data_IF_515011688396
#
_entry.id   IF_515011688396
#
_cell.length_a   1.000
_cell.length_b   1.000
_cell.length_c   1.000
_cell.angle_alpha   90.00
_cell.angle_beta   90.00
_cell.angle_gamma   90.00
#
_symmetry.space_group_name_H-M   'P 1'
#
loop_
_entity.id
_entity.type
_entity.pdbx_description
1 polymer ?
#
# COMPACT_ATOMS: atom_id res chain seq x y z
N UNK A 1 -16.79 -15.99 3.65
CA UNK A 1 -18.07 -15.21 3.63
C UNK A 1 -17.10 -13.65 3.02
N UNK A 2 -17.07 -13.44 1.94
CA UNK A 2 -16.72 -11.62 1.61
C UNK A 2 -17.06 -10.39 2.67
N UNK A 3 -16.63 -9.63 2.72
CA UNK A 3 -17.88 -8.77 3.43
C UNK A 3 -17.74 -7.51 2.52
N UNK A 4 -18.92 -6.43 2.96
CA UNK A 4 -19.23 -5.48 1.96
C UNK A 4 -18.36 -4.57 1.70
N UNK A 5 -17.06 -4.32 1.84
CA UNK A 5 -15.99 -3.34 1.71
C UNK A 5 -15.56 -4.21 0.68
N UNK A 6 -14.86 -5.23 1.03
CA UNK A 6 -14.28 -6.22 0.13
C UNK A 6 -14.73 -6.77 -1.29
N UNK A 7 -16.26 -6.45 -1.20
CA UNK A 7 -17.31 -6.02 -2.71
C UNK A 7 -16.93 -5.23 -3.44
N UNK A 8 -17.45 -4.38 -2.45
CA UNK A 8 -17.56 -2.79 -2.78
C UNK A 8 -16.10 -2.42 -3.76
N UNK A 9 -15.06 -2.89 -2.92
CA UNK A 9 -13.45 -1.99 -3.35
C UNK A 9 -13.05 -3.16 -4.46
N UNK A 10 -13.41 -4.29 -4.59
CA UNK A 10 -13.00 -5.29 -5.92
C UNK A 10 -13.63 -4.91 -7.11
N UNK A 11 -14.56 -4.13 -7.02
CA UNK A 11 -15.80 -3.90 -7.96
C UNK A 11 -14.80 -2.66 -8.43
N UNK A 12 -14.69 -1.51 -7.25
CA UNK A 12 -13.82 -0.68 -7.93
C UNK A 12 -12.23 -0.77 -8.56
N UNK A 13 -11.58 -1.35 -8.00
CA UNK A 13 -10.49 -2.17 -8.26
C UNK A 13 -10.20 -2.65 -9.76
N UNK A 14 -11.58 -3.50 -9.89
CA UNK A 14 -10.97 -3.64 -11.28
C UNK A 14 -11.74 -2.52 -12.59
N UNK A 15 -12.31 -1.77 -12.50
CA UNK A 15 -12.61 -0.76 -12.79
C UNK A 15 -11.74 0.07 -13.28
N UNK A 16 -10.84 0.67 -12.02
CA UNK A 16 -9.81 1.50 -12.27
C UNK A 16 -8.86 0.73 -12.70
N UNK A 17 -8.32 -0.64 -12.49
CA UNK A 17 -7.29 -1.08 -13.07
C UNK A 17 -7.46 -1.25 -14.60
N UNK A 18 -8.86 -1.16 -15.52
CA UNK A 18 -9.03 -0.95 -16.80
C UNK A 18 -8.58 0.18 -17.42
N UNK A 19 -9.57 1.66 -16.46
CA UNK A 19 -8.90 2.89 -16.71
C UNK A 19 -7.39 2.86 -17.09
N UNK A 20 -6.77 2.61 -15.84
CA UNK A 20 -5.60 2.70 -15.95
C UNK A 20 -4.70 2.06 -17.03
N UNK A 21 -4.74 1.03 -17.43
CA UNK A 21 -4.54 0.40 -19.04
C UNK A 21 -4.67 1.63 -19.83
N UNK A 22 -5.87 2.35 -19.95
CA UNK A 22 -6.20 2.95 -21.15
C UNK A 22 -5.01 4.52 -20.89
N UNK A 23 -4.91 4.55 -19.94
CA UNK A 23 -4.28 5.87 -19.84
C UNK A 23 -3.06 5.85 -20.19
N UNK A 24 -2.31 4.43 -19.41
CA UNK A 24 -1.14 3.97 -20.11
C UNK A 24 -0.81 3.97 -21.08
N UNK A 25 -2.00 3.14 -21.72
CA UNK A 25 -1.34 3.19 -23.63
C UNK A 25 -1.84 4.47 -23.83
N UNK A 26 -2.65 5.96 -23.80
CA UNK A 26 -2.53 7.13 -23.86
C UNK A 26 -1.02 7.24 -23.92
N UNK A 27 -0.54 7.55 -22.61
CA UNK A 27 0.58 8.01 -22.28
C UNK A 27 1.57 7.19 -23.09
N UNK A 28 1.84 6.02 -23.63
CA UNK A 28 2.76 5.54 -24.12
C UNK A 28 2.70 6.25 -25.78
N UNK A 29 1.82 6.25 -25.99
CA UNK A 29 1.17 6.70 -27.93
C UNK A 29 1.61 8.21 -27.79
N UNK A 30 1.37 9.14 -27.02
CA UNK A 30 1.85 10.29 -26.97
C UNK A 30 3.46 10.52 -26.34
N UNK A 31 3.86 9.39 -26.19
CA UNK A 31 5.67 9.73 -25.79
C UNK A 31 6.11 8.94 -26.89
N UNK A 32 5.79 8.23 -27.78
CA UNK A 32 6.10 8.01 -29.14
C UNK A 32 5.82 8.66 -29.97
N UNK A 33 4.48 10.06 -30.92
CA UNK A 33 4.52 10.60 -30.89
C UNK A 33 5.15 12.24 -30.89
N UNK A 34 5.92 12.34 -29.34
CA UNK A 34 6.66 13.11 -29.46
C UNK A 34 7.45 13.67 -30.46
N UNK A 35 8.45 13.10 -31.53
CA UNK A 35 9.21 13.47 -32.35
C UNK A 35 7.86 14.07 -33.52
N UNK A 36 7.29 14.29 -32.95
CA UNK A 36 6.19 14.44 -35.21
C UNK A 36 5.43 16.24 -34.51
N UNK A 37 5.39 16.48 -33.53
CA UNK A 37 4.48 17.98 -33.38
C UNK A 37 5.64 19.16 -32.81
N UNK A 38 4.93 20.15 -32.62
CA UNK A 38 5.34 21.82 -32.41
C UNK A 38 5.54 21.64 -30.58
N UNK A 39 6.27 22.41 -30.04
CA UNK A 39 6.68 22.30 -28.67
C UNK A 39 5.24 23.17 -27.75
N UNK A 40 4.62 24.12 -28.09
CA UNK A 40 3.77 24.36 -26.98
C UNK A 40 2.82 23.43 -26.76
N UNK A 41 1.88 23.26 -27.91
CA UNK A 41 1.38 21.98 -27.71
C UNK A 41 1.37 20.46 -26.90
N UNK A 42 2.32 20.35 -28.00
CA UNK A 42 3.11 19.05 -27.34
C UNK A 42 3.64 19.47 -25.47
N UNK A 43 3.59 20.30 -25.02
CA UNK A 43 4.23 19.92 -23.64
C UNK A 43 2.74 20.11 -23.23
N UNK A 44 1.67 21.10 -23.21
CA UNK A 44 0.24 21.09 -22.90
C UNK A 44 -0.36 19.67 -22.41
N UNK A 45 -0.57 18.91 -24.16
CA UNK A 45 -1.24 17.36 -24.27
C UNK A 45 -0.43 16.26 -22.82
N UNK A 46 0.92 16.41 -23.07
CA UNK A 46 2.02 15.62 -22.11
C UNK A 46 1.38 15.81 -20.44
N UNK A 47 1.41 16.88 -20.20
CA UNK A 47 1.08 17.40 -18.86
C UNK A 47 -0.30 17.17 -18.69
N UNK A 48 -1.00 17.22 -19.29
CA UNK A 48 -2.86 16.69 -18.92
C UNK A 48 -3.12 15.53 -18.83
N UNK A 49 -1.89 14.51 -19.93
CA UNK A 49 -1.66 13.35 -19.62
C UNK A 49 -1.50 13.08 -18.20
N UNK A 50 -0.25 13.39 -18.03
CA UNK A 50 0.06 12.92 -16.51
C UNK A 50 -0.45 13.61 -15.59
N UNK A 51 -1.33 14.69 -15.36
CA UNK A 51 -2.44 14.76 -14.64
C UNK A 51 -3.30 14.04 -14.36
N UNK A 52 -3.82 13.45 -15.48
CA UNK A 52 -4.95 12.64 -15.80
C UNK A 52 -4.71 11.25 -15.01
N UNK A 53 -3.13 11.03 -15.33
CA UNK A 53 -2.77 9.47 -14.59
C UNK A 53 -2.68 9.38 -12.70
N UNK A 54 -2.76 11.14 -13.18
CA UNK A 54 -2.12 11.22 -11.09
C UNK A 54 -3.00 11.71 -10.52
N UNK A 55 -4.25 12.15 -11.09
CA UNK A 55 -5.60 12.25 -10.96
C UNK A 55 -6.09 10.84 -10.51
N UNK A 56 -6.41 9.78 -11.18
CA UNK A 56 -6.27 8.52 -11.41
C UNK A 56 -5.55 7.69 -9.85
N UNK A 57 -4.76 7.95 -9.74
CA UNK A 57 -3.98 7.44 -8.65
C UNK A 57 -4.39 7.76 -7.53
N UNK A 58 -4.78 9.43 -7.03
CA UNK A 58 -5.29 10.23 -6.12
C UNK A 58 -6.44 9.58 -5.65
N UNK A 59 -7.68 9.42 -6.47
CA UNK A 59 -8.58 9.16 -6.37
C UNK A 59 -8.66 7.05 -5.53
N UNK A 60 -7.60 6.83 -6.40
CA UNK A 60 -7.45 5.10 -5.85
C UNK A 60 -7.56 5.16 -4.24
N UNK A 61 -6.37 5.77 -3.94
CA UNK A 61 -5.86 6.04 -2.50
C UNK A 61 -7.39 6.95 -1.82
N UNK A 62 -7.82 7.81 -2.21
CA UNK A 62 -9.17 8.31 -1.26
C UNK A 62 -10.15 7.30 -1.47
N UNK A 63 -10.57 6.30 -2.25
CA UNK A 63 -11.32 5.03 -1.85
C UNK A 63 -10.43 4.34 -1.04
N UNK A 64 -9.60 3.70 -1.56
CA UNK A 64 -9.35 3.01 -0.32
C UNK A 64 -8.99 3.36 0.52
N UNK A 65 -8.40 4.50 1.20
CA UNK A 65 -8.88 4.76 2.64
C UNK A 65 -10.18 4.97 3.01
N UNK A 66 -10.82 5.62 2.24
CA UNK A 66 -12.44 5.53 2.96
C UNK A 66 -12.74 4.30 3.37
N UNK A 67 -13.06 3.42 2.55
CA UNK A 67 -13.00 2.30 2.80
C UNK A 67 -12.34 0.89 4.05
N UNK A 68 -10.91 1.19 3.61
CA UNK A 68 -10.22 1.03 5.10
C UNK A 68 -10.78 1.51 6.36
N UNK A 69 -11.13 3.07 6.80
CA UNK A 69 -11.66 3.07 7.51
C UNK A 69 -12.87 1.99 8.23
N UNK A 70 -13.77 1.81 6.82
CA UNK A 70 -15.01 0.87 7.13
C UNK A 70 -14.59 -0.62 8.12
N UNK A 71 -13.72 -1.31 7.02
CA UNK A 71 -13.36 -2.27 7.41
C UNK A 71 -11.48 -2.60 7.33
N UNK A 72 -10.65 -2.14 7.69
CA UNK A 72 -9.09 -2.21 8.04
C UNK A 72 -8.61 -3.70 7.80
N UNK A 73 -9.35 -4.44 7.90
CA UNK A 73 -9.17 -6.29 7.80
C UNK A 73 -9.02 -7.01 6.24
N UNK A 74 -9.86 -5.98 5.53
CA UNK A 74 -10.40 -6.31 4.25
C UNK A 74 -9.06 -6.16 3.13
N UNK A 75 -8.26 -5.25 3.79
CA UNK A 75 -7.08 -4.29 3.40
C UNK A 75 -5.13 -5.01 3.56
N UNK A 76 -5.52 -6.36 4.70
CA UNK A 76 -4.34 -6.93 5.11
C UNK A 76 -4.13 -8.09 4.05
N UNK A 77 -5.07 -8.92 3.88
CA UNK A 77 -5.47 -9.84 2.54
C UNK A 77 -6.56 -9.92 1.95
N UNK A 78 -6.16 -9.02 0.69
CA UNK A 78 -7.36 -8.51 0.13
C UNK A 78 -7.93 -9.49 -1.16
N UNK A 79 -8.83 -9.94 -1.36
CA UNK A 79 -9.59 -10.77 -1.95
C UNK A 79 -9.26 -10.81 -3.73
N UNK A 80 -8.80 -9.31 -4.04
CA UNK A 80 -9.04 -8.33 -5.69
C UNK A 80 -7.61 -8.87 -6.15
N UNK A 81 -6.65 -8.86 -5.30
CA UNK A 81 -5.23 -9.52 -5.81
C UNK A 81 -4.91 -10.84 -6.03
N UNK A 82 -3.89 -11.06 -6.56
CA UNK A 82 -3.60 -12.68 -7.38
C UNK A 82 -2.97 -12.85 -5.70
N UNK A 83 -2.73 -14.13 -5.36
CA UNK A 83 -2.11 -14.52 -4.14
C UNK A 83 -0.76 -14.35 -4.09
N UNK A 84 -0.14 -14.45 -5.01
CA UNK A 84 1.33 -14.24 -5.77
C UNK A 84 1.77 -12.41 -5.22
N UNK A 85 0.20 -11.44 -5.89
CA UNK A 85 1.08 -10.15 -5.23
C UNK A 85 0.16 -10.15 -3.90
N UNK A 86 -0.47 -11.11 -3.23
CA UNK A 86 -0.70 -10.60 -1.87
C UNK A 86 0.61 -11.08 -1.32
N UNK A 87 1.24 -11.97 -1.58
CA UNK A 87 2.65 -12.46 -1.12
C UNK A 87 3.99 -11.64 -1.32
N UNK A 88 3.73 -11.06 -2.01
CA UNK A 88 4.74 -10.09 -2.35
C UNK A 88 4.78 -8.99 -1.69
N UNK A 89 3.10 -8.47 -0.97
CA UNK A 89 2.75 -7.60 -0.55
C UNK A 89 2.98 -7.63 1.31
N UNK A 90 3.71 -8.70 1.24
CA UNK A 90 4.62 -9.34 3.05
C UNK A 90 5.79 -9.77 2.54
N UNK A 91 6.16 -9.41 1.17
CA UNK A 91 7.26 -9.91 1.14
C UNK A 91 8.30 -8.03 0.91
N UNK A 92 7.88 -7.26 0.48
CA UNK A 92 8.17 -6.21 0.45
C UNK A 92 8.21 -4.67 1.62
N UNK A 93 9.11 -5.17 2.30
CA UNK A 93 9.99 -4.88 3.34
C UNK A 93 9.02 -4.73 4.87
N UNK A 94 7.69 -5.13 4.90
CA UNK A 94 7.70 -5.78 6.38
C UNK A 94 8.32 -6.86 7.16
N UNK A 95 8.93 -6.36 8.21
CA UNK A 95 9.70 -7.21 8.82
C UNK A 95 8.41 -8.21 9.10
N UNK A 96 8.37 -9.51 9.25
CA UNK A 96 7.62 -10.49 9.69
C UNK A 96 6.96 -10.51 11.43
N UNK A 97 8.49 -9.96 12.00
CA UNK A 97 8.35 -9.49 13.64
C UNK A 97 7.60 -8.42 13.66
N UNK A 98 7.07 -7.70 13.11
CA UNK A 98 6.30 -6.39 13.43
C UNK A 98 5.00 -7.02 13.56
N UNK A 99 4.58 -8.04 12.41
CA UNK A 99 2.55 -8.50 12.72
C UNK A 99 3.05 -9.87 13.95
N UNK A 100 4.09 -10.24 14.38
CA UNK A 100 4.11 -11.14 15.23
C UNK A 100 4.02 -10.18 16.49
N UNK A 101 4.34 -8.50 16.89
CA UNK A 101 4.62 -8.07 18.39
C UNK A 101 2.70 -7.33 17.71
N UNK A 102 2.13 -6.97 16.42
CA UNK A 102 0.76 -6.54 16.95
C UNK A 102 -0.52 -7.53 16.87
N UNK A 103 0.02 -8.99 16.93
CA UNK A 103 -0.74 -10.27 17.47
C UNK A 103 -0.62 -10.19 19.38
N UNK A 104 0.41 -10.01 19.54
CA UNK A 104 0.43 -9.79 21.27
C UNK A 104 0.39 -8.61 21.59
N UNK A 105 0.26 -7.93 21.39
CA UNK A 105 -0.24 -6.20 21.43
C UNK A 105 -1.97 -6.58 21.92
N UNK A 106 -2.35 -6.87 20.46
CA UNK A 106 -3.78 -7.32 20.41
C UNK A 106 -4.24 -8.37 21.76
N UNK A 107 -3.40 -9.31 21.87
CA UNK A 107 -4.02 -10.21 23.41
C UNK A 107 -3.77 -9.58 24.71
N UNK A 108 -2.26 -8.48 24.59
CA UNK A 108 -2.31 -7.79 26.20
C UNK A 108 -3.06 -7.04 26.66
N UNK A 109 -3.64 -6.28 25.25
CA UNK A 109 -4.03 -4.79 25.35
C UNK A 109 -5.97 -5.41 25.91
N UNK A 110 -6.14 -6.41 25.48
CA UNK A 110 -7.82 -6.88 25.06
C UNK A 110 -8.58 -5.90 24.03
N UNK A 111 -7.99 -5.17 23.14
CA UNK A 111 -8.82 -4.07 22.57
C UNK A 111 -9.85 -4.85 21.65
N UNK A 112 -9.42 -5.92 20.85
CA UNK A 112 -9.91 -6.50 19.89
C UNK A 112 -10.55 -8.22 19.80
N UNK A 113 -11.85 -8.48 20.08
CA UNK A 113 -12.42 -9.77 20.25
C UNK A 113 -11.90 -11.01 20.98
N UNK A 114 -12.55 -11.44 21.61
CA UNK A 114 -12.96 -12.74 22.17
C UNK A 114 -12.38 -13.79 21.37
N UNK A 115 -12.55 -14.06 20.25
CA UNK A 115 -11.76 -14.59 19.29
C UNK A 115 -10.70 -14.84 19.02
N UNK A 116 -9.62 -14.03 19.45
CA UNK A 116 -7.75 -13.62 19.35
C UNK A 116 -7.94 -14.61 20.77
N UNK A 117 -7.96 -14.71 21.95
CA UNK A 117 -8.06 -15.01 23.38
C UNK A 117 -7.80 -16.57 23.22
N UNK A 118 -8.94 -17.09 22.36
CA UNK A 118 -8.54 -18.38 22.15
C UNK A 118 -7.69 -19.11 20.94
N UNK A 119 -6.62 -18.62 20.93
CA UNK A 119 -5.26 -19.12 20.21
C UNK A 119 -5.25 -20.75 21.81
N UNK A 120 -4.82 -21.64 20.90
CA UNK A 120 -4.43 -22.97 21.83
C UNK A 120 -3.27 -22.67 21.92
N UNK A 121 -2.79 -23.31 23.25
CA UNK A 121 -1.87 -23.49 23.93
C UNK A 121 -0.82 -23.63 22.59
N UNK A 122 -0.93 -24.73 21.56
CA UNK A 122 0.01 -25.47 20.63
C UNK A 122 0.39 -23.98 19.57
N UNK A 123 -0.44 -23.40 19.05
CA UNK A 123 -0.66 -22.03 18.56
C UNK A 123 0.45 -21.58 19.04
N UNK A 124 0.38 -21.06 20.23
CA UNK A 124 1.40 -20.26 20.99
C UNK A 124 2.63 -20.61 20.66
N UNK A 125 2.97 -21.89 21.34
CA UNK A 125 4.03 -22.45 20.87
C UNK A 125 4.66 -22.61 19.75
N UNK A 126 3.69 -22.23 18.41
CA UNK A 126 3.91 -22.58 17.21
C UNK A 126 4.91 -21.03 17.04
N UNK A 127 3.79 -20.24 17.25
CA UNK A 127 4.05 -19.36 17.25
C UNK A 127 4.96 -18.30 17.58
N UNK A 128 5.54 -18.69 19.18
CA UNK A 128 6.47 -18.08 19.80
C UNK A 128 8.33 -18.61 18.91
N UNK A 129 7.79 -19.88 18.74
CA UNK A 129 8.63 -21.05 18.02
C UNK A 129 9.29 -19.93 16.53
N UNK A 130 8.22 -19.48 15.92
CA UNK A 130 8.28 -18.96 14.65
C UNK A 130 9.23 -17.62 15.03
N UNK A 131 8.81 -16.63 16.09
CA UNK A 131 8.96 -15.24 16.36
C UNK A 131 10.61 -15.90 16.39
N UNK A 132 11.15 -16.38 17.21
CA UNK A 132 12.63 -16.92 17.88
C UNK A 132 13.38 -17.15 16.34
N UNK A 133 12.93 -17.63 15.43
CA UNK A 133 13.32 -18.43 14.18
C UNK A 133 13.56 -16.63 13.07
N UNK A 134 12.41 -16.06 13.22
CA UNK A 134 12.19 -15.35 12.35
C UNK A 134 13.23 -13.96 12.62
N UNK A 135 13.69 -13.75 14.41
CA UNK A 135 14.57 -12.77 14.32
C UNK A 135 16.03 -12.96 14.55
N UNK A 136 16.22 -14.47 14.56
CA UNK A 136 17.60 -15.04 14.15
C UNK A 136 17.69 -14.63 12.92
N UNK A 137 16.98 -14.83 12.01
CA UNK A 137 16.79 -15.07 10.27
C UNK A 137 17.10 -13.51 10.32
N UNK A 138 16.30 -12.30 10.17
CA UNK A 138 16.24 -10.63 10.19
C UNK A 138 17.33 -10.38 10.86
N UNK A 139 18.05 -10.44 12.36
CA UNK A 139 19.05 -10.39 12.61
C UNK A 139 20.67 -10.91 11.80
N UNK A 140 20.51 -12.09 11.04
CA UNK A 140 21.65 -12.79 10.57
C UNK A 140 21.60 -12.39 9.14
N UNK A 141 20.79 -11.91 8.11
CA UNK A 141 20.78 -10.94 7.14
C UNK A 141 20.95 -10.16 7.06
N UNK A 142 21.10 -9.15 7.73
CA UNK A 142 21.61 -7.92 7.95
C UNK A 142 23.23 -7.46 7.47
N UNK A 143 24.35 -8.72 7.58
CA UNK A 143 25.45 -8.82 7.52
C UNK A 143 25.49 -8.95 5.62
N UNK A 144 25.54 -8.26 4.61
CA UNK A 144 26.26 -7.81 3.47
C UNK A 144 25.36 -8.13 2.46
N UNK A 145 24.23 -7.58 2.41
CA UNK A 145 24.23 -6.70 1.40
C UNK A 145 24.33 -4.94 1.49
N UNK A 146 25.03 -4.62 0.78
CA UNK A 146 25.41 -3.42 0.97
C UNK A 146 24.31 -2.03 0.86
N UNK A 147 24.36 -0.82 1.89
CA UNK A 147 26.03 -0.51 1.53
C UNK A 147 25.22 0.69 0.36
N UNK A 148 23.82 1.03 0.12
CA UNK A 148 23.71 1.97 -0.55
C UNK A 148 22.59 2.87 0.11
N UNK A 149 22.84 3.47 1.42
CA UNK A 149 22.31 4.71 2.36
C UNK A 149 22.80 5.47 1.08
N UNK A 150 21.44 5.27 0.03
CA UNK A 150 20.90 6.44 -0.46
C UNK A 150 19.91 6.94 0.63
N UNK A 151 20.50 8.36 1.22
CA UNK A 151 20.11 9.14 2.17
C UNK A 151 18.64 9.66 1.71
N UNK A 152 17.44 9.13 1.80
CA UNK A 152 16.74 9.53 2.07
C UNK A 152 16.35 10.96 2.71
N UNK A 153 16.87 11.88 2.56
CA UNK A 153 16.23 13.13 3.42
C UNK A 153 15.22 13.17 2.87
N UNK A 154 13.81 12.09 3.11
CA UNK A 154 12.60 12.11 2.77
C UNK A 154 11.79 12.13 4.21
N UNK A 155 11.98 12.02 5.69
CA UNK A 155 11.25 12.74 6.69
C UNK A 155 10.42 13.81 6.56
N UNK A 156 11.26 14.96 6.06
CA UNK A 156 10.99 16.23 5.99
C UNK A 156 10.34 16.79 4.65
N UNK A 157 10.18 15.72 3.58
CA UNK A 157 9.43 15.82 2.27
C UNK A 157 8.32 15.20 2.86
N UNK A 158 7.91 13.96 3.48
CA UNK A 158 7.13 12.99 3.36
C UNK A 158 6.32 14.07 4.51
N UNK A 159 6.81 13.97 6.17
CA UNK A 159 5.78 15.33 6.77
C UNK A 159 5.41 16.71 5.71
N UNK A 160 5.84 17.07 5.16
CA UNK A 160 5.91 18.28 4.28
C UNK A 160 4.18 17.69 3.28
N UNK A 161 5.04 16.55 2.95
CA UNK A 161 3.42 16.64 1.89
C UNK A 161 1.94 15.72 3.00
N UNK A 162 2.47 15.40 4.06
CA UNK A 162 1.53 15.39 5.05
C UNK A 162 0.64 16.54 5.70
N UNK A 163 1.44 17.58 5.77
CA UNK A 163 1.38 18.73 6.70
C UNK A 163 0.84 19.92 5.33
N UNK A 164 1.20 19.46 3.83
CA UNK A 164 0.50 20.50 2.92
C UNK A 164 -0.82 19.79 2.77
N UNK A 165 -0.99 18.09 2.67
CA UNK A 165 -2.09 17.92 3.05
C UNK A 165 -2.94 18.19 3.77
N UNK A 166 -2.88 18.38 5.22
CA UNK A 166 -3.73 18.96 6.35
C UNK A 166 -3.94 20.11 6.60
N UNK A 167 -3.18 21.04 5.61
CA UNK A 167 -3.19 22.45 5.48
C UNK A 167 -4.01 22.74 4.45
N UNK A 168 -3.90 21.82 3.13
CA UNK A 168 -5.17 22.05 2.02
C UNK A 168 -6.84 21.97 2.52
N UNK A 169 -6.70 20.98 3.50
CA UNK A 169 -7.84 20.84 4.32
C UNK A 169 -8.33 21.91 5.23
N UNK A 170 -7.55 22.40 6.29
CA UNK A 170 -7.83 23.59 6.93
C UNK A 170 -8.17 24.99 6.14
N UNK A 171 -7.39 25.46 4.84
CA UNK A 171 -8.01 26.20 3.80
C UNK A 171 -9.20 26.16 2.75
N UNK A 172 -9.35 24.64 3.54
CA UNK A 172 -10.86 24.70 2.62
C UNK A 172 -12.61 24.91 3.36
N UNK A 173 -12.41 25.35 5.00
CA UNK A 173 -13.00 25.39 5.31
C UNK A 173 -13.66 26.90 5.54
#
# INVERSE_FOLDING_TARGET
MKTKVEERFSEFFEKWMCQLHEYLQHLRRVSEDYRAKTGCEREQELQASVSKVTQHYKDYYTIKWALAHEDVLAFFCPIWISPLENAYSWVTRWKPSVVLKLVNSIRTNGILSSSLVELTQEQMRKIEALRVKISKQEDGGVGKVGGSSEEWGGSEQVEGLVQVALQGVMAGL
#
